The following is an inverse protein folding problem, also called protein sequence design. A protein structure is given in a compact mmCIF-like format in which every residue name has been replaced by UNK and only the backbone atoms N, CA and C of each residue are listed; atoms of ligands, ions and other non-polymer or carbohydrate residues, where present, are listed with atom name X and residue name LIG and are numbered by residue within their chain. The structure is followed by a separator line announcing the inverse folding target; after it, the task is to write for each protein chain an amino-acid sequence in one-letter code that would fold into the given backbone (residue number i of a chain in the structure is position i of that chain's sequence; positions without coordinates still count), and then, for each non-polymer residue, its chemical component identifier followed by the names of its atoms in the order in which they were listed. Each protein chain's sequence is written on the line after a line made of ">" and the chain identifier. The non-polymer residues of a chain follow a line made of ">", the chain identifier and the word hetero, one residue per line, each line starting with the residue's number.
data_IF_873453465122
#
_entry.id   IF_873453465122
#
_cell.length_a   1.000
_cell.length_b   1.000
_cell.length_c   1.000
_cell.angle_alpha   90.00
_cell.angle_beta   90.00
_cell.angle_gamma   90.00
#
_symmetry.space_group_name_H-M   'P 1'
#
loop_
_entity.id
_entity.type
_entity.pdbx_description
1 polymer ?
#
# COMPACT_ATOMS: atom_id res chain seq x y z
N UNK A 1 -19.61 -9.74 -23.05
CA UNK A 1 -20.03 -8.90 -22.47
C UNK A 1 -20.02 -9.42 -20.73
N UNK A 2 -20.13 -10.63 -20.43
CA UNK A 2 -20.40 -10.64 -18.93
C UNK A 2 -19.00 -10.78 -17.71
N UNK A 3 -18.05 -11.53 -18.45
CA UNK A 3 -16.66 -11.33 -17.77
C UNK A 3 -16.03 -9.86 -16.98
N UNK A 4 -16.95 -8.85 -17.81
CA UNK A 4 -16.36 -7.41 -17.22
C UNK A 4 -17.23 -7.08 -15.73
N UNK A 5 -18.33 -7.30 -15.75
CA UNK A 5 -19.28 -7.16 -14.94
C UNK A 5 -19.04 -8.13 -13.33
N UNK A 6 -18.88 -8.99 -13.63
CA UNK A 6 -18.15 -10.00 -13.02
C UNK A 6 -16.68 -9.26 -11.95
N UNK A 7 -16.15 -9.05 -12.48
CA UNK A 7 -15.09 -8.36 -11.68
C UNK A 7 -15.28 -7.66 -11.41
N UNK A 8 -16.26 -6.85 -11.89
CA UNK A 8 -16.03 -5.04 -11.26
C UNK A 8 -17.08 -5.54 -9.92
N UNK A 9 -17.67 -6.21 -10.01
CA UNK A 9 -18.42 -6.64 -8.15
C UNK A 9 -17.16 -7.32 -7.44
N UNK A 10 -16.35 -7.82 -8.06
CA UNK A 10 -15.14 -8.70 -7.16
C UNK A 10 -14.28 -7.48 -7.09
N UNK A 11 -13.69 -6.53 -7.88
CA UNK A 11 -13.27 -5.71 -7.35
C UNK A 11 -13.19 -4.54 -6.11
N UNK A 12 -14.86 -4.40 -6.36
CA UNK A 12 -15.58 -3.55 -5.38
C UNK A 12 -15.47 -4.01 -4.13
N UNK A 13 -15.99 -5.30 -4.22
CA UNK A 13 -15.88 -6.17 -2.73
C UNK A 13 -13.98 -6.67 -2.30
N UNK A 14 -13.23 -6.16 -3.04
CA UNK A 14 -12.06 -6.44 -2.63
C UNK A 14 -11.94 -4.93 -2.03
N UNK A 15 -11.70 -4.10 -2.31
CA UNK A 15 -11.70 -2.46 -2.22
C UNK A 15 -12.86 -1.77 -0.63
N UNK A 16 -13.53 -2.94 -0.88
CA UNK A 16 -14.19 -2.63 0.50
C UNK A 16 -13.87 -2.96 1.44
N UNK A 17 -12.84 -4.14 1.17
CA UNK A 17 -12.26 -5.02 2.50
C UNK A 17 -10.84 -4.05 2.95
N UNK A 18 -10.56 -3.19 2.04
CA UNK A 18 -9.25 -2.49 2.26
C UNK A 18 -9.40 -1.33 3.37
N UNK A 19 -8.13 -0.72 3.82
CA UNK A 19 -8.36 0.44 4.98
C UNK A 19 -8.69 1.73 3.96
N UNK A 20 -9.53 2.90 4.85
CA UNK A 20 -9.58 3.82 4.35
C UNK A 20 -8.74 4.57 3.42
N UNK A 21 -7.73 4.81 3.94
CA UNK A 21 -6.87 5.50 2.95
C UNK A 21 -6.19 4.70 1.26
N UNK A 22 -5.90 3.16 2.00
CA UNK A 22 -6.11 2.06 0.49
C UNK A 22 -7.22 2.18 -0.54
N UNK A 23 -8.63 2.14 -0.05
CA UNK A 23 -9.48 2.35 -0.79
C UNK A 23 -9.71 3.85 -1.60
N UNK A 24 -9.18 4.76 -1.19
CA UNK A 24 -9.09 6.08 -1.59
C UNK A 24 -8.28 5.99 -2.61
N UNK A 25 -7.05 5.60 -2.19
CA UNK A 25 -6.03 5.28 -3.80
C UNK A 25 -6.29 4.25 -4.41
N UNK A 26 -7.22 3.26 -4.25
CA UNK A 26 -7.64 2.13 -5.07
C UNK A 26 -8.83 3.29 -6.27
N UNK A 27 -9.68 3.81 -5.33
CA UNK A 27 -10.81 4.37 -6.11
C UNK A 27 -10.00 5.40 -7.03
N UNK A 28 -8.99 6.38 -6.82
CA UNK A 28 -8.21 7.35 -7.95
C UNK A 28 -7.70 6.83 -8.60
N UNK A 29 -7.34 5.40 -8.30
CA UNK A 29 -6.37 4.76 -9.32
C UNK A 29 -7.91 4.36 -10.51
N UNK A 30 -8.91 3.74 -10.23
CA UNK A 30 -9.55 2.89 -11.20
C UNK A 30 -10.43 4.28 -11.90
N UNK A 31 -11.06 6.05 -11.33
CA UNK A 31 -10.62 6.80 -11.81
C UNK A 31 -10.07 7.37 -12.63
N UNK A 32 -8.58 7.55 -12.65
CA UNK A 32 -7.93 7.80 -13.57
C UNK A 32 -7.20 6.53 -15.05
N UNK A 33 -7.74 5.31 -14.33
CA UNK A 33 -7.58 4.35 -15.51
C UNK A 33 -8.67 4.64 -16.61
N UNK A 34 -10.42 4.63 -15.78
CA UNK A 34 -11.53 4.74 -17.01
C UNK A 34 -11.38 6.02 -17.40
N UNK A 35 -10.36 6.91 -17.15
CA UNK A 35 -10.43 8.20 -17.70
C UNK A 35 -9.24 7.81 -19.00
N UNK A 36 -8.69 6.77 -18.99
CA UNK A 36 -7.96 7.05 -20.49
C UNK A 36 -8.13 6.01 -21.31
N UNK A 37 -9.07 4.66 -20.81
CA UNK A 37 -9.51 3.57 -21.17
C UNK A 37 -10.97 3.69 -22.08
N UNK A 38 -11.82 4.74 -22.06
CA UNK A 38 -13.50 5.25 -22.37
C UNK A 38 -12.95 5.84 -23.94
N UNK A 39 -13.48 5.13 -25.26
CA UNK A 39 -13.86 5.75 -26.36
C UNK A 39 -14.75 6.96 -25.70
N UNK A 40 -14.76 7.96 -25.92
CA UNK A 40 -15.55 9.19 -25.30
C UNK A 40 -17.36 9.39 -25.80
N UNK A 41 -17.94 9.68 -24.36
CA UNK A 41 -19.47 9.23 -25.25
C UNK A 41 -19.22 10.85 -25.06
N UNK A 42 -19.44 11.25 -26.40
CA UNK A 42 -19.98 12.70 -26.80
C UNK A 42 -20.54 13.77 -26.11
N UNK A 43 -20.94 13.79 -24.87
CA UNK A 43 -21.68 14.55 -24.41
C UNK A 43 -21.15 15.06 -22.98
N UNK A 44 -21.06 16.30 -22.53
CA UNK A 44 -21.30 16.87 -21.57
C UNK A 44 -19.80 17.42 -20.65
N UNK A 45 -18.90 17.93 -21.66
CA UNK A 45 -17.76 17.72 -20.99
C UNK A 45 -17.12 19.54 -20.40
N UNK A 46 -17.32 19.01 -18.95
CA UNK A 46 -17.11 20.12 -18.10
C UNK A 46 -15.61 21.11 -18.23
N UNK A 47 -15.57 22.40 -17.71
CA UNK A 47 -14.10 22.67 -17.75
C UNK A 47 -13.00 22.33 -17.29
N UNK A 48 -13.28 21.23 -16.15
CA UNK A 48 -12.46 20.68 -15.42
C UNK A 48 -11.74 19.73 -16.30
N UNK A 49 -12.51 18.60 -17.35
CA UNK A 49 -12.27 17.77 -17.69
C UNK A 49 -11.10 18.59 -19.09
N UNK A 50 -11.25 19.42 -20.04
CA UNK A 50 -10.22 20.61 -20.31
C UNK A 50 -8.94 20.42 -19.87
N UNK A 51 -9.21 21.05 -18.56
CA UNK A 51 -8.19 21.27 -17.88
C UNK A 51 -7.19 19.93 -17.42
N UNK A 52 -7.54 19.01 -17.05
CA UNK A 52 -7.12 17.91 -17.23
C UNK A 52 -6.30 17.12 -17.92
N UNK A 53 -7.22 17.44 -19.48
CA UNK A 53 -6.35 16.95 -20.47
C UNK A 53 -5.22 17.98 -21.33
N UNK A 54 -5.06 18.96 -20.51
CA UNK A 54 -4.29 19.83 -21.04
C UNK A 54 -2.93 19.41 -20.06
N UNK A 55 -3.47 19.47 -19.03
CA UNK A 55 -1.91 18.73 -17.89
C UNK A 55 -1.90 17.03 -17.86
N UNK A 56 -2.86 16.40 -18.62
CA UNK A 56 -2.15 15.09 -19.22
C UNK A 56 -1.41 15.56 -20.52
N UNK A 57 -1.84 16.22 -21.17
CA UNK A 57 -0.76 16.44 -22.65
C UNK A 57 0.93 17.17 -22.33
N UNK A 58 0.30 17.76 -21.19
CA UNK A 58 1.95 18.56 -21.04
C UNK A 58 2.60 17.62 -20.21
N UNK A 59 2.08 17.01 -18.94
CA UNK A 59 3.08 15.75 -18.23
C UNK A 59 3.51 14.65 -19.44
N UNK A 60 2.90 14.91 -20.52
CA UNK A 60 3.07 13.45 -21.79
C UNK A 60 3.98 14.19 -22.01
N UNK A 61 4.20 15.01 -22.70
CA UNK A 61 5.05 15.82 -23.80
C UNK A 61 6.46 15.82 -22.94
N UNK A 62 6.66 15.67 -21.79
CA UNK A 62 7.80 15.97 -20.40
C UNK A 62 8.13 14.51 -20.53
N UNK A 63 7.52 13.59 -20.53
CA UNK A 63 7.79 12.09 -20.73
C UNK A 63 7.64 11.90 -19.08
N UNK A 64 6.73 12.67 -18.06
CA UNK A 64 6.89 12.59 -16.64
C UNK A 64 5.20 11.91 -16.24
N UNK A 65 4.86 11.42 -17.71
CA UNK A 65 3.63 10.28 -17.66
C UNK A 65 3.89 9.22 -17.05
N UNK A 66 5.42 8.68 -18.07
CA UNK A 66 5.52 7.32 -17.83
C UNK A 66 6.49 7.11 -16.52
N UNK A 67 7.17 7.79 -15.85
CA UNK A 67 7.42 8.24 -14.55
C UNK A 67 6.18 8.23 -13.70
N UNK A 68 4.90 8.73 -13.45
CA UNK A 68 3.88 9.09 -12.82
C UNK A 68 3.45 7.56 -12.42
N UNK A 69 3.30 6.95 -13.72
CA UNK A 69 2.48 5.81 -13.94
C UNK A 69 3.64 4.91 -13.86
N UNK A 70 4.86 4.81 -13.49
CA UNK A 70 5.55 3.52 -12.85
C UNK A 70 5.73 4.02 -11.35
N UNK A 71 5.71 5.30 -11.02
CA UNK A 71 5.73 5.51 -9.71
C UNK A 71 4.72 5.31 -8.58
N UNK A 72 3.50 5.32 -9.80
CA UNK A 72 1.58 4.69 -8.83
C UNK A 72 1.99 3.72 -9.27
N UNK A 73 2.03 2.93 -9.85
CA UNK A 73 2.27 1.33 -10.52
C UNK A 73 2.92 0.75 -9.38
N UNK A 74 4.19 0.83 -9.08
CA UNK A 74 5.50 0.33 -8.11
C UNK A 74 5.10 0.82 -7.13
N UNK A 75 5.06 2.03 -6.48
CA UNK A 75 5.56 3.09 -5.37
C UNK A 75 4.30 2.77 -4.47
N UNK A 76 3.18 3.22 -5.19
CA UNK A 76 2.16 3.14 -4.48
C UNK A 76 1.49 1.58 -3.95
N UNK A 77 1.07 1.08 -5.38
CA UNK A 77 0.50 -0.14 -5.68
C UNK A 77 2.23 -1.20 -4.41
N UNK A 78 3.21 -1.19 -4.22
CA UNK A 78 3.85 -1.62 -3.77
C UNK A 78 3.96 -1.73 -2.22
N UNK A 79 3.49 -0.44 -2.37
CA UNK A 79 3.38 0.40 -0.59
C UNK A 79 2.21 -0.02 0.06
N UNK A 80 1.19 -0.97 -0.75
CA UNK A 80 0.16 -1.53 0.02
C UNK A 80 0.36 -2.93 0.90
N UNK A 81 -0.70 -3.63 1.38
CA UNK A 81 -0.73 -4.40 2.30
C UNK A 81 -0.40 -5.44 1.00
N UNK A 82 -0.30 -6.73 1.55
CA UNK A 82 -0.09 -8.40 0.49
C UNK A 82 -1.54 -8.44 0.18
N UNK A 83 -2.19 -8.12 0.85
CA UNK A 83 -3.69 -8.38 0.04
C UNK A 83 -4.41 -7.70 -1.23
N UNK A 84 -4.03 -6.20 -0.62
CA UNK A 84 -4.45 -4.98 -1.48
C UNK A 84 -3.05 -5.04 -2.72
N UNK A 85 -1.98 -5.65 -2.43
CA UNK A 85 -1.53 -5.47 -3.90
C UNK A 85 -1.61 -6.59 -4.64
N UNK A 86 -2.28 -7.60 -4.08
CA UNK A 86 -2.87 -8.76 -5.12
C UNK A 86 -4.17 -8.40 -5.60
N UNK A 87 -5.00 -7.79 -5.01
CA UNK A 87 -6.40 -6.76 -5.74
C UNK A 87 -6.35 -5.63 -6.70
N UNK A 88 -4.45 -4.79 -6.39
CA UNK A 88 -4.54 -3.95 -7.27
C UNK A 88 -3.77 -4.75 -8.53
N UNK A 89 -3.16 -6.06 -8.38
CA UNK A 89 -2.26 -6.53 -9.81
C UNK A 89 -3.52 -7.09 -10.18
N UNK A 90 -4.72 -8.12 -9.62
CA UNK A 90 -5.96 -8.19 -10.46
C UNK A 90 -6.69 -7.57 -10.71
N UNK A 91 -6.58 -5.85 -10.38
CA UNK A 91 -7.48 -5.01 -11.64
C UNK A 91 -6.46 -4.71 -13.14
N UNK A 92 -5.25 -4.44 -12.61
CA UNK A 92 -4.26 -4.03 -13.70
C UNK A 92 -3.86 -5.55 -15.37
N UNK A 93 -4.86 -6.36 -14.33
CA UNK A 93 -4.87 -8.40 -15.30
C UNK A 93 -3.23 -8.67 -15.01
N UNK A 94 -2.49 -8.78 -13.90
CA UNK A 94 -1.15 -9.00 -13.56
C UNK A 94 -1.13 -9.81 -12.64
N UNK A 95 -2.62 -10.65 -12.43
CA UNK A 95 -3.01 -11.83 -11.50
C UNK A 95 -1.23 -12.50 -10.99
N UNK A 96 -0.56 -12.62 -11.97
CA UNK A 96 0.66 -13.82 -11.99
C UNK A 96 1.66 -12.83 -11.94
N UNK A 97 2.10 -11.69 -11.81
CA UNK A 97 3.03 -10.59 -11.22
C UNK A 97 3.08 -9.49 -10.47
N UNK A 98 1.89 -10.21 -8.92
CA UNK A 98 1.58 -9.27 -7.55
C UNK A 98 3.16 -9.13 -7.27
N UNK A 99 4.12 -10.44 -7.39
CA UNK A 99 5.23 -10.18 -6.58
C UNK A 99 5.97 -8.70 -7.06
N UNK A 100 6.40 -8.44 -8.43
CA UNK A 100 6.76 -7.53 -9.06
C UNK A 100 6.70 -5.84 -8.33
N UNK A 101 5.25 -5.99 -7.86
CA UNK A 101 5.05 -4.94 -6.86
C UNK A 101 5.93 -5.14 -5.86
N UNK A 102 6.28 -5.49 -5.28
CA UNK A 102 7.30 -5.49 -3.47
C UNK A 102 8.36 -5.75 -3.97
N UNK A 103 8.48 -6.24 -5.42
CA UNK A 103 10.27 -6.92 -5.70
C UNK A 103 10.65 -5.21 -5.73
N UNK A 104 10.11 -4.19 -7.21
CA UNK A 104 10.70 -3.36 -7.97
C UNK A 104 9.81 -1.93 -6.80
N UNK A 105 9.30 -2.04 -6.16
CA UNK A 105 8.86 -1.01 -4.60
C UNK A 105 10.13 -1.36 -3.74
N UNK A 106 10.71 -2.84 -3.21
CA UNK A 106 11.78 -2.85 -2.68
C UNK A 106 13.42 -2.19 -3.37
N UNK A 107 14.12 -2.50 -4.47
CA UNK A 107 14.58 -1.98 -4.84
C UNK A 107 14.84 -0.15 -5.28
N UNK A 108 13.65 0.09 -6.04
CA UNK A 108 13.70 1.32 -6.49
C UNK A 108 13.14 2.58 -4.95
N UNK A 109 12.62 2.32 -4.32
CA UNK A 109 12.38 3.11 -3.25
C UNK A 109 12.92 2.68 -1.92
N UNK A 110 13.00 1.51 -1.55
CA UNK A 110 13.65 0.75 -0.30
C UNK A 110 15.31 1.22 -0.31
N UNK A 111 16.06 0.40 -1.37
CA UNK A 111 17.46 0.97 -1.46
C UNK A 111 17.53 2.09 -1.10
N UNK A 112 17.30 2.72 -2.28
CA UNK A 112 17.77 4.49 -1.90
C UNK A 112 17.20 5.22 -0.83
N UNK A 113 16.25 4.68 0.00
CA UNK A 113 15.98 5.18 1.24
C UNK A 113 17.19 4.91 1.84
N UNK A 114 17.25 3.58 2.23
CA UNK A 114 18.27 3.14 2.99
C UNK A 114 19.73 3.95 2.57
N UNK A 115 20.09 3.94 1.62
CA UNK A 115 21.34 5.07 1.29
C UNK A 115 20.71 5.95 1.83
N UNK A 116 19.94 6.75 1.80
CA UNK A 116 19.96 8.22 2.11
C UNK A 116 19.96 8.11 4.06
N UNK A 117 19.76 7.40 4.93
CA UNK A 117 19.60 6.99 5.89
C UNK A 117 21.36 6.90 6.36
N UNK A 118 22.06 5.66 5.54
CA UNK A 118 23.75 6.20 5.19
C UNK A 118 24.16 7.52 5.39
N UNK A 119 24.20 8.41 4.05
CA UNK A 119 24.09 9.20 3.86
C UNK A 119 24.19 10.54 4.91
N UNK A 120 22.75 10.71 5.66
CA UNK A 120 22.21 11.32 7.23
C UNK A 120 23.59 11.15 8.05
N UNK A 121 23.88 9.61 8.13
CA UNK A 121 24.79 9.32 9.47
C UNK A 121 25.82 9.83 9.28
N UNK A 122 26.55 9.75 7.83
CA UNK A 122 27.94 10.29 7.47
C UNK A 122 28.39 11.97 7.48
N UNK A 123 26.76 12.37 7.25
CA UNK A 123 26.71 14.12 7.47
C UNK A 123 26.85 14.38 9.02
N UNK A 124 26.03 13.59 10.02
CA UNK A 124 26.16 13.85 11.38
C UNK A 124 27.52 13.32 11.74
N UNK A 125 28.11 12.66 11.43
CA UNK A 125 29.65 11.85 11.89
C UNK A 125 30.66 12.64 11.44
N UNK A 126 30.39 13.77 9.89
CA UNK A 126 31.45 14.65 9.68
C UNK A 126 31.14 15.98 10.92
N UNK A 127 29.77 16.19 11.16
CA UNK A 127 29.50 17.84 11.54
C UNK A 127 29.98 17.43 13.28
N UNK A 128 29.41 15.97 14.03
CA UNK A 128 30.04 15.48 15.43
C UNK A 128 31.96 15.85 15.31
N UNK A 129 33.17 15.85 14.03
CA UNK A 129 34.05 16.15 14.29
C UNK A 129 34.44 17.88 13.86
N UNK A 130 33.58 18.46 13.98
CA UNK A 130 33.37 20.25 13.19
C UNK A 130 33.00 21.19 14.44
N UNK A 131 32.28 20.66 15.18
CA UNK A 131 31.80 20.87 16.74
C UNK A 131 31.45 20.01 17.91
N UNK A 132 32.19 20.44 18.91
CA UNK A 132 32.13 20.58 19.88
C UNK A 132 31.42 20.32 21.01
N UNK A 133 30.39 21.60 20.95
CA UNK A 133 28.87 21.27 22.12
C UNK A 133 27.85 20.01 21.49
N UNK A 134 27.77 19.88 19.99
CA UNK A 134 27.23 18.95 19.25
C UNK A 134 27.74 17.60 19.21
N UNK A 135 28.77 17.61 19.95
CA UNK A 135 29.82 15.76 19.35
C UNK A 135 28.32 14.64 19.99
N UNK A 136 28.04 14.81 21.31
CA UNK A 136 27.41 13.82 21.72
C UNK A 136 25.94 13.56 20.91
N UNK A 137 25.10 14.62 20.68
CA UNK A 137 23.81 14.08 20.30
C UNK A 137 24.26 14.05 18.55
N UNK A 138 25.42 14.01 17.93
CA UNK A 138 25.25 14.26 16.64
C UNK A 138 25.92 12.72 16.23
N UNK A 139 26.21 11.81 17.17
CA UNK A 139 27.42 10.93 17.37
C UNK A 139 26.18 9.82 17.78
N UNK A 140 24.96 10.21 18.33
CA UNK A 140 24.17 9.66 18.67
C UNK A 140 22.92 9.51 17.22
N UNK A 141 23.10 10.33 16.87
CA UNK A 141 22.25 10.46 15.50
C UNK A 141 22.78 10.19 14.19
N UNK A 142 24.04 10.11 14.15
CA UNK A 142 24.94 9.45 13.27
C UNK A 142 24.61 7.87 13.29
N UNK A 143 24.43 6.95 14.98
CA UNK A 143 25.12 5.75 14.87
C UNK A 143 23.35 5.22 14.57
N UNK A 144 22.67 5.95 15.03
CA UNK A 144 20.76 5.66 14.89
C UNK A 144 20.86 5.36 13.68
N UNK A 145 20.60 6.78 12.36
CA UNK A 145 20.67 6.71 11.55
C UNK A 145 21.02 5.74 10.37
N UNK A 146 22.60 5.33 10.97
CA UNK A 146 23.17 3.55 9.96
C UNK A 146 22.52 2.58 10.35
N UNK A 147 22.29 2.47 11.68
CA UNK A 147 21.60 1.13 12.20
C UNK A 147 20.26 1.05 11.51
N UNK A 148 19.46 2.06 11.42
CA UNK A 148 18.24 2.37 11.09
C UNK A 148 18.24 2.03 9.53
N UNK A 149 19.89 2.64 8.97
CA UNK A 149 19.53 2.31 7.28
C UNK A 149 19.94 1.00 6.91
N UNK A 150 20.64 0.38 7.82
CA UNK A 150 21.42 -1.06 8.07
C UNK A 150 20.54 -2.10 7.84
N UNK A 151 19.15 -1.81 8.49
CA UNK A 151 18.18 -2.51 9.34
C UNK A 151 17.32 -2.39 8.12
N UNK A 152 16.76 -1.54 7.18
CA UNK A 152 15.70 -1.11 6.66
C UNK A 152 15.94 -1.66 5.27
N UNK A 153 17.85 -1.42 4.73
CA UNK A 153 18.07 -2.29 3.26
C UNK A 153 18.30 -3.64 3.66
N UNK A 154 18.26 -4.53 4.91
CA UNK A 154 18.30 -6.10 5.07
C UNK A 154 16.91 -6.57 5.17
N UNK A 155 15.65 -5.80 5.59
CA UNK A 155 14.39 -5.76 5.41
C UNK A 155 14.25 -5.78 3.81
N UNK A 156 14.80 -4.83 2.76
CA UNK A 156 14.46 -4.64 1.58
C UNK A 156 14.79 -5.11 1.10
N UNK A 157 16.16 -5.70 0.74
CA UNK A 157 16.74 -6.61 0.25
C UNK A 157 16.20 -8.28 0.20
N UNK A 158 15.60 -8.18 1.68
CA UNK A 158 15.10 -10.02 1.60
C UNK A 158 13.61 -9.94 1.11
N UNK A 159 12.84 -8.73 1.42
CA UNK A 159 11.79 -8.65 0.87
C UNK A 159 11.77 -8.58 -0.99
N UNK A 160 12.86 -8.45 -1.56
CA UNK A 160 13.19 -8.12 -3.11
C UNK A 160 13.60 -9.39 -3.42
N UNK A 161 14.36 -10.27 -2.45
CA UNK A 161 14.59 -11.53 -2.71
C UNK A 161 13.62 -12.30 -2.79
N UNK A 162 13.29 -12.64 -1.37
CA UNK A 162 11.75 -13.61 -1.26
C UNK A 162 10.55 -13.25 -2.32
N UNK A 163 10.08 -12.03 -2.85
CA UNK A 163 9.53 -11.64 -3.81
C UNK A 163 9.84 -12.27 -4.82
N UNK A 164 10.79 -11.88 -5.70
CA UNK A 164 11.63 -12.49 -7.02
C UNK A 164 11.59 -14.14 -6.72
N UNK A 165 12.33 -15.01 -6.03
CA UNK A 165 11.95 -16.18 -5.64
C UNK A 165 10.96 -17.00 -5.60
N UNK A 166 10.20 -16.65 -4.36
CA UNK A 166 9.21 -17.29 -3.92
C UNK A 166 7.68 -16.85 -4.62
N UNK A 167 7.75 -16.07 -5.66
CA UNK A 167 6.50 -14.74 -6.01
C UNK A 167 5.54 -14.40 -4.68
N UNK A 168 6.10 -13.94 -3.64
CA UNK A 168 5.56 -13.68 -2.28
C UNK A 168 5.35 -11.96 -2.47
N UNK A 169 4.42 -11.39 -2.01
CA UNK A 169 3.82 -10.39 -1.80
C UNK A 169 4.03 -9.82 -0.39
N UNK A 170 4.95 -8.54 -0.09
CA UNK A 170 5.13 -8.29 1.21
C UNK A 170 5.11 -6.68 1.51
N UNK A 171 4.37 -6.21 2.36
CA UNK A 171 4.17 -5.03 2.77
C UNK A 171 5.40 -4.26 2.98
N UNK A 172 5.67 -3.31 2.74
CA UNK A 172 6.85 -2.57 3.25
C UNK A 172 6.83 -2.20 4.66
N UNK A 173 8.08 -1.53 4.92
CA UNK A 173 8.33 -1.62 6.34
C UNK A 173 8.82 -0.41 6.07
N UNK A 174 8.67 0.80 7.24
CA UNK A 174 8.69 2.34 6.37
C UNK A 174 7.61 2.96 7.20
N UNK A 175 7.85 4.60 7.62
CA UNK A 175 6.97 4.92 8.29
C UNK A 175 5.39 5.66 7.15
N UNK A 176 6.05 5.75 5.80
CA UNK A 176 4.65 6.20 5.05
C UNK A 176 3.66 4.92 4.15
N UNK A 177 4.90 3.96 4.22
CA UNK A 177 3.37 2.65 4.71
C UNK A 177 3.10 2.25 5.80
N UNK A 178 3.37 2.21 6.37
CA UNK A 178 2.98 2.62 8.40
C UNK A 178 1.40 3.13 8.20
N UNK A 179 1.77 4.50 7.97
CA UNK A 179 0.43 5.59 7.65
C UNK A 179 -0.56 5.01 6.95
N UNK A 180 0.21 4.58 5.77
CA UNK A 180 -1.25 4.30 4.73
C UNK A 180 -2.00 3.06 5.13
N UNK A 181 -1.07 2.01 5.84
CA UNK A 181 -1.88 0.86 6.29
C UNK A 181 -2.26 0.54 7.64
N UNK A 182 -1.93 1.42 8.41
CA UNK A 182 -2.83 1.97 9.93
C UNK A 182 -3.78 1.50 10.33
N UNK A 183 -5.09 2.10 9.27
CA UNK A 183 -6.72 1.69 9.60
C UNK A 183 -6.63 0.63 9.34
N UNK A 184 -6.05 -0.69 8.31
CA UNK A 184 -6.31 -1.33 7.77
C UNK A 184 -5.62 -2.78 8.95
N UNK A 185 -4.70 -2.33 9.80
CA UNK A 185 -3.93 -3.00 10.88
C UNK A 185 -4.82 -3.20 11.97
N UNK A 186 -5.15 -1.30 12.21
CA UNK A 186 -6.06 -1.41 13.37
C UNK A 186 -7.71 -2.12 12.86
N UNK A 187 -8.26 -1.89 12.00
CA UNK A 187 -9.50 -2.95 11.94
C UNK A 187 -9.03 -4.31 11.82
N UNK A 188 -7.95 -4.95 11.42
CA UNK A 188 -7.65 -6.29 11.37
C UNK A 188 -7.51 -6.87 13.17
N UNK A 189 -7.18 -5.64 13.98
CA UNK A 189 -7.26 -6.07 15.45
C UNK A 189 -8.29 -5.78 16.03
N UNK A 190 -9.18 -4.67 15.57
CA UNK A 190 -10.74 -4.99 16.08
C UNK A 190 -11.14 -6.50 16.23
N UNK A 191 -11.37 -6.74 14.77
CA UNK A 191 -11.91 -8.00 14.51
C UNK A 191 -11.46 -9.15 15.39
N UNK A 192 -10.24 -9.02 15.85
CA UNK A 192 -9.23 -10.16 16.40
C UNK A 192 -9.85 -9.94 17.61
N UNK A 193 -10.13 -9.13 18.47
CA UNK A 193 -11.13 -9.26 19.60
C UNK A 193 -11.89 -9.40 19.89
N UNK A 194 -12.91 -8.52 18.92
CA UNK A 194 -15.20 -9.06 18.76
C UNK A 194 -14.57 -10.56 19.00
N UNK A 195 -14.27 -11.12 18.21
CA UNK A 195 -14.22 -12.76 17.67
C UNK A 195 -13.45 -13.46 19.06
N UNK A 196 -12.74 -12.79 19.77
CA UNK A 196 -12.09 -13.35 21.23
C UNK A 196 -13.14 -13.42 22.10
N UNK A 197 -14.12 -12.71 22.35
CA UNK A 197 -15.17 -12.18 23.34
C UNK A 197 -16.26 -13.58 22.91
N UNK A 198 -15.58 -14.73 24.31
CA UNK A 198 -16.34 -15.94 24.34
C UNK A 198 -17.97 -15.67 24.31
N UNK A 199 -18.76 -16.07 23.16
CA UNK A 199 -20.21 -16.24 23.32
C UNK A 199 -20.34 -16.63 24.73
N UNK A 200 -21.31 -16.28 25.42
CA UNK A 200 -21.80 -16.58 26.69
C UNK A 200 -22.92 -18.12 26.69
N UNK A 201 -22.43 -18.85 27.46
CA UNK A 201 -23.01 -20.14 27.00
C UNK A 201 -24.22 -19.86 26.96
N UNK A 202 -24.50 -20.89 25.86
CA UNK A 202 -26.45 -20.87 25.49
C UNK A 202 -26.95 -20.82 26.94
N UNK A 203 -27.55 -20.14 27.04
CA UNK A 203 -28.82 -20.32 27.69
C UNK A 203 -29.32 -22.21 27.89
N UNK A 204 -29.36 -22.75 27.88
CA UNK A 204 -30.47 -24.27 27.57
C UNK A 204 -31.17 -23.93 27.99
N UNK A 205 -32.16 -23.40 27.05
CA UNK A 205 -33.60 -23.02 26.73
C UNK A 205 -34.15 -24.74 27.10
N UNK A 206 -34.69 -25.22 28.41
CA UNK A 206 -35.47 -26.40 29.09
C UNK A 206 -36.81 -26.28 28.33
N UNK A 207 -37.11 -26.45 27.14
CA UNK A 207 -38.75 -26.61 26.86
C UNK A 207 -39.26 -27.49 27.81
N UNK A 208 -39.67 -26.77 29.04
CA UNK A 208 -40.99 -27.47 29.18
C UNK A 208 -42.15 -27.81 28.54
N UNK A 209 -42.29 -28.66 27.82
CA UNK A 209 -43.33 -29.20 27.71
C UNK A 209 -44.43 -29.83 28.16
N UNK A 210 -45.24 -28.40 28.33
CA UNK A 210 -46.28 -28.97 29.73
C UNK A 210 -47.01 -29.59 28.69
N UNK A 211 -47.60 -30.96 28.76
CA UNK A 211 -48.62 -31.77 29.29
C UNK A 211 -50.23 -31.02 28.77
N UNK A 212 -50.59 -31.01 27.98
CA UNK A 212 -52.14 -30.87 27.81
C UNK A 212 -52.75 -32.18 27.78
N UNK A 213 -53.47 -32.60 28.63
CA UNK A 213 -54.37 -33.77 28.73
C UNK A 213 -55.48 -33.49 28.12
N UNK A 214 -55.90 -34.56 27.43
CA UNK A 214 -57.07 -34.77 27.38
C UNK A 214 -57.53 -35.37 25.90
#
# INVERSE_FOLDING_TARGET
>A
MGNFFQNDIIVDHLISRSGIISRQILKFYRFMRKSGSEEIPAHGVGAIWLRQQKIRRFLSAIGISKLADLLYTYYLGGSLTRQDQLTFSRIHGWENRAYLLTGINALACGIPTAALYFLVGEGFQILSRVNSYTELPALLVSHTSLGIGAISLGVDLFRAADAFWHKRCWAPFGFLPFFINLPTYLKMASQRIKMKKPEPPLACTTNTSSKIDR
#
